data_IF_790833478143
#
_entry.id   IF_790833478143
#
_cell.length_a   1.000
_cell.length_b   1.000
_cell.length_c   1.000
_cell.angle_alpha   90.00
_cell.angle_beta   90.00
_cell.angle_gamma   90.00
#
_symmetry.space_group_name_H-M   'P 1'
#
loop_
_entity.id
_entity.type
_entity.pdbx_description
1 polymer ?
#
# COMPACT_ATOMS: atom_id res chain seq x y z
N UNK A 1 -46.84 25.95 17.73
CA UNK A 1 -46.32 25.09 16.20
C UNK A 1 -44.95 25.10 16.19
N UNK A 2 -44.19 26.01 16.20
CA UNK A 2 -42.23 26.12 16.53
C UNK A 2 -42.01 24.94 16.90
N UNK A 3 -42.44 24.46 18.49
CA UNK A 3 -41.90 23.35 18.84
C UNK A 3 -41.46 21.76 18.09
N UNK A 4 -42.57 21.93 17.61
CA UNK A 4 -42.14 20.50 16.51
C UNK A 4 -41.11 20.90 15.34
N UNK A 5 -41.64 21.96 14.78
CA UNK A 5 -40.46 22.55 13.74
C UNK A 5 -39.00 22.49 14.10
N UNK A 6 -38.91 22.95 15.44
CA UNK A 6 -37.81 23.32 15.86
C UNK A 6 -36.66 21.85 16.03
N UNK A 7 -37.97 20.63 16.60
CA UNK A 7 -37.28 19.34 16.91
C UNK A 7 -36.91 18.58 14.96
N UNK A 8 -38.06 18.88 14.03
CA UNK A 8 -37.91 18.66 13.12
C UNK A 8 -36.46 18.69 12.26
N UNK A 9 -36.07 20.28 12.38
CA UNK A 9 -34.44 20.98 12.28
C UNK A 9 -33.59 20.02 12.77
N UNK A 10 -33.47 20.12 14.29
CA UNK A 10 -32.38 18.67 14.90
C UNK A 10 -32.21 18.02 14.57
N UNK A 11 -33.55 16.69 14.47
CA UNK A 11 -33.53 15.68 13.76
C UNK A 11 -32.63 15.27 12.10
N UNK A 12 -32.91 16.23 11.58
CA UNK A 12 -32.54 16.29 10.25
C UNK A 12 -30.74 17.00 10.17
N UNK A 13 -30.81 17.92 11.09
CA UNK A 13 -29.09 18.17 11.37
C UNK A 13 -28.15 16.80 11.52
N UNK A 14 -29.20 15.86 12.50
CA UNK A 14 -28.31 14.88 13.20
C UNK A 14 -28.14 14.03 11.86
N UNK A 15 -28.94 13.78 11.06
CA UNK A 15 -28.91 12.90 9.96
C UNK A 15 -27.81 13.58 8.91
N UNK A 16 -27.64 14.87 8.66
CA UNK A 16 -26.97 15.12 7.71
C UNK A 16 -25.13 14.72 8.38
N UNK A 17 -25.31 14.66 9.85
CA UNK A 17 -24.09 14.73 10.53
C UNK A 17 -23.15 13.29 10.53
N UNK A 18 -24.61 12.16 10.61
CA UNK A 18 -24.23 11.16 9.96
C UNK A 18 -24.02 10.53 8.48
N UNK A 19 -24.30 11.43 8.07
CA UNK A 19 -23.83 11.23 6.20
C UNK A 19 -22.67 11.84 6.04
N UNK A 20 -22.82 12.83 6.55
CA UNK A 20 -21.08 13.47 6.05
C UNK A 20 -19.89 12.71 6.69
N UNK A 21 -20.45 11.89 8.04
CA UNK A 21 -19.58 11.20 8.99
C UNK A 21 -18.69 10.24 8.08
N UNK A 22 -20.14 9.37 7.42
CA UNK A 22 -20.18 8.10 6.44
C UNK A 22 -18.79 8.90 5.79
N UNK A 23 -19.25 9.65 4.93
CA UNK A 23 -18.81 10.04 3.58
C UNK A 23 -16.94 10.12 4.02
N UNK A 24 -16.64 10.90 5.12
CA UNK A 24 -15.38 11.25 5.38
C UNK A 24 -14.53 9.51 5.87
N UNK A 25 -15.37 8.61 6.20
CA UNK A 25 -14.96 7.48 6.54
C UNK A 25 -14.66 6.70 4.49
N UNK A 26 -15.57 6.58 4.08
CA UNK A 26 -15.86 6.10 2.90
C UNK A 26 -14.61 6.78 1.77
N UNK A 27 -14.24 8.10 2.24
CA UNK A 27 -12.84 8.77 1.56
C UNK A 27 -11.52 8.42 1.79
N UNK A 28 -11.67 8.01 3.38
CA UNK A 28 -10.57 7.27 4.03
C UNK A 28 -9.92 6.25 3.33
N UNK A 29 -10.96 5.14 3.35
CA UNK A 29 -11.28 4.06 3.25
C UNK A 29 -10.89 4.03 1.48
N UNK A 30 -11.35 4.64 0.86
CA UNK A 30 -10.89 4.67 -0.87
C UNK A 30 -9.44 5.21 -0.70
N UNK A 31 -8.77 6.22 -0.21
CA UNK A 31 -7.56 6.66 -0.59
C UNK A 31 -6.84 5.75 0.67
N UNK A 32 -6.97 4.85 1.45
CA UNK A 32 -6.17 3.47 2.46
C UNK A 32 -4.83 3.39 1.24
N UNK A 33 -4.91 3.51 0.08
CA UNK A 33 -3.91 2.74 -0.59
C UNK A 33 -2.71 4.20 -0.99
N UNK A 34 -3.33 5.20 -0.99
CA UNK A 34 -2.61 6.30 -1.10
C UNK A 34 -1.43 7.02 0.15
N UNK A 35 -2.57 6.87 1.15
CA UNK A 35 -1.87 7.17 2.50
C UNK A 35 -0.88 5.53 3.32
N UNK A 36 -1.14 4.09 3.19
CA UNK A 36 -1.01 3.08 3.78
C UNK A 36 0.03 2.39 2.46
N UNK A 37 0.11 2.85 1.19
CA UNK A 37 1.14 2.27 0.48
C UNK A 37 2.10 3.30 -0.31
N UNK A 38 3.43 3.17 0.40
CA UNK A 38 4.61 4.13 -0.14
C UNK A 38 4.45 3.46 -1.62
N UNK A 39 4.12 4.92 -2.65
CA UNK A 39 3.99 4.59 -3.68
C UNK A 39 5.27 4.09 -4.47
N UNK A 40 5.53 3.20 -5.15
CA UNK A 40 6.68 2.78 -5.76
C UNK A 40 6.93 3.34 -7.15
N UNK A 41 7.83 4.45 -6.78
CA UNK A 41 8.17 5.55 -7.46
C UNK A 41 8.79 4.83 -8.77
N UNK A 42 9.59 3.78 -8.47
CA UNK A 42 9.97 2.58 -10.11
C UNK A 42 10.46 1.86 -9.82
N UNK A 43 10.55 1.28 -10.58
CA UNK A 43 11.43 -0.39 -11.10
C UNK A 43 12.52 -0.42 -11.32
N UNK A 44 14.27 -0.82 -10.31
CA UNK A 44 15.36 -0.68 -10.84
C UNK A 44 15.17 -2.42 -10.98
N UNK A 45 16.21 -2.75 -12.45
CA UNK A 45 16.46 -4.13 -13.14
C UNK A 45 17.82 -4.13 -12.45
N UNK A 46 17.61 -5.63 -11.29
CA UNK A 46 19.10 -6.19 -10.40
C UNK A 46 18.95 -7.22 -11.22
N UNK A 47 20.43 -7.53 -11.94
CA UNK A 47 20.78 -9.04 -11.80
C UNK A 47 21.47 -9.62 -11.14
N UNK A 48 20.78 -10.87 -10.76
CA UNK A 48 21.22 -11.74 -9.36
C UNK A 48 22.51 -13.11 -9.94
N UNK A 49 23.36 -12.32 -9.46
CA UNK A 49 24.69 -13.54 -9.38
C UNK A 49 25.00 -14.03 -8.35
N UNK A 50 25.95 -15.06 -8.11
CA UNK A 50 25.87 -15.86 -7.67
C UNK A 50 26.90 -14.90 -6.37
N UNK A 51 27.20 -13.87 -6.43
CA UNK A 51 27.92 -12.89 -4.94
C UNK A 51 26.84 -11.84 -4.55
N UNK A 52 25.71 -12.03 -5.41
CA UNK A 52 24.62 -11.26 -5.10
C UNK A 52 23.58 -11.97 -3.51
N UNK A 53 23.60 -10.92 -2.64
CA UNK A 53 23.14 -11.09 -1.45
C UNK A 53 21.09 -10.77 -1.62
N UNK A 54 20.54 -11.91 -1.67
CA UNK A 54 19.37 -11.20 -2.11
C UNK A 54 18.49 -10.40 -0.95
N UNK A 55 18.85 -10.88 0.26
CA UNK A 55 18.43 -10.32 1.98
C UNK A 55 18.90 -8.94 1.78
N UNK A 56 20.32 -8.67 1.32
CA UNK A 56 21.09 -7.20 1.08
C UNK A 56 20.64 -6.21 0.45
N UNK A 57 20.10 -7.06 -0.98
CA UNK A 57 19.55 -5.97 -1.84
C UNK A 57 18.03 -5.80 -0.82
N UNK A 58 17.12 -6.71 -0.73
CA UNK A 58 15.83 -6.22 0.05
C UNK A 58 16.26 -5.31 1.22
N UNK A 59 17.36 -5.67 1.84
CA UNK A 59 17.42 -4.62 3.58
C UNK A 59 18.26 -3.39 3.04
N UNK A 60 18.51 -2.97 1.69
CA UNK A 60 19.05 -1.87 1.22
C UNK A 60 17.76 -1.13 0.47
N UNK A 61 16.99 -1.60 -0.75
CA UNK A 61 15.71 -0.94 -0.79
C UNK A 61 14.36 -1.02 -0.09
N UNK A 62 14.58 -1.95 0.91
CA UNK A 62 13.18 -1.62 1.88
C UNK A 62 13.21 -0.18 2.62
N UNK A 63 14.25 0.50 2.70
CA UNK A 63 14.30 1.35 3.74
C UNK A 63 13.31 1.94 4.22
N UNK A 64 12.82 1.29 5.68
CA UNK A 64 11.95 1.91 6.38
C UNK A 64 9.84 1.05 6.20
N UNK A 65 10.21 0.11 5.17
CA UNK A 65 9.33 -0.53 5.06
C UNK A 65 8.66 -2.10 5.46
N UNK A 66 7.46 -2.20 5.60
CA UNK A 66 7.78 -3.80 5.84
C UNK A 66 8.39 -5.07 4.87
N UNK A 67 9.30 -5.39 5.38
CA UNK A 67 10.14 -6.33 4.21
C UNK A 67 9.14 -7.50 3.91
N UNK A 68 7.76 -8.20 4.14
CA UNK A 68 7.32 -9.10 4.02
C UNK A 68 5.88 -8.59 2.77
N UNK A 69 6.21 -7.55 2.58
CA UNK A 69 5.15 -6.38 1.79
C UNK A 69 6.00 -6.19 0.40
N UNK A 70 7.48 -5.84 0.67
CA UNK A 70 8.47 -5.87 -0.14
C UNK A 70 8.67 -6.85 -1.19
N UNK A 71 8.83 -7.95 -0.38
CA UNK A 71 8.82 -9.41 -0.51
C UNK A 71 7.93 -9.71 -1.78
N UNK A 72 6.39 -9.43 -1.46
CA UNK A 72 5.40 -9.97 -1.71
C UNK A 72 5.40 -8.94 -3.16
N UNK A 73 5.63 -7.77 -3.65
CA UNK A 73 5.65 -6.72 -4.41
C UNK A 73 6.88 -7.30 -5.52
N UNK A 74 8.08 -7.97 -4.84
CA UNK A 74 9.08 -8.69 -6.23
C UNK A 74 8.58 -9.39 -6.66
N UNK A 75 7.71 -11.15 -5.82
CA UNK A 75 7.37 -11.57 -6.40
C UNK A 75 6.10 -11.60 -7.62
N UNK A 76 5.18 -10.40 -6.85
CA UNK A 76 4.36 -10.30 -7.78
C UNK A 76 4.72 -9.69 -9.58
N UNK A 77 5.83 -8.60 -9.03
CA UNK A 77 5.93 -8.09 -10.56
C UNK A 77 6.73 -8.99 -11.21
N UNK A 78 7.62 -10.04 -10.69
CA UNK A 78 8.75 -10.90 -11.37
C UNK A 78 7.71 -12.07 -11.54
N UNK A 79 6.55 -12.26 -11.20
CA UNK A 79 5.63 -13.63 -11.66
C UNK A 79 5.95 -15.14 -10.94
N UNK A 80 6.77 -14.88 -9.56
CA UNK A 80 7.73 -15.42 -8.93
C UNK A 80 6.80 -16.12 -7.54
N UNK A 81 6.65 -17.54 -7.53
CA UNK A 81 5.90 -18.34 -6.28
C UNK A 81 6.72 -18.05 -4.82
N UNK A 82 8.06 -17.91 -5.49
CA UNK A 82 9.07 -18.22 -3.78
C UNK A 82 10.31 -17.34 -4.51
N UNK A 83 10.68 -16.79 -3.40
CA UNK A 83 12.11 -15.68 -3.95
C UNK A 83 13.04 -16.91 -3.17
N UNK A 84 13.46 -17.79 -3.77
CA UNK A 84 14.64 -18.89 -3.33
C UNK A 84 15.87 -18.46 -4.32
N UNK A 85 17.47 -18.33 -3.89
CA UNK A 85 18.19 -17.74 -4.60
C UNK A 85 18.51 -18.89 -6.09
N UNK A 86 18.42 -20.08 -5.58
CA UNK A 86 18.14 -21.11 -6.67
C UNK A 86 17.90 -20.90 -7.85
N UNK A 87 16.09 -20.34 -7.71
CA UNK A 87 15.49 -20.03 -8.78
C UNK A 87 15.63 -18.63 -9.52
N UNK A 88 16.47 -17.55 -9.20
CA UNK A 88 16.72 -17.00 -9.66
C UNK A 88 18.09 -15.98 -10.00
N UNK A 89 19.14 -17.06 -9.43
CA UNK A 89 20.71 -17.24 -9.94
C UNK A 89 20.32 -16.80 -11.47
N UNK A 90 21.17 -15.48 -12.65
CA UNK A 90 21.22 -15.92 -13.31
C UNK A 90 20.01 -15.17 -14.13
N UNK A 91 18.99 -14.48 -13.37
CA UNK A 91 17.96 -13.81 -13.63
C UNK A 91 18.00 -12.18 -13.69
N UNK A 92 17.26 -11.71 -14.54
CA UNK A 92 17.13 -9.96 -13.77
C UNK A 92 15.88 -9.94 -13.22
N UNK A 93 15.98 -9.25 -12.02
CA UNK A 93 14.62 -8.81 -11.44
C UNK A 93 14.29 -7.40 -11.27
N UNK A 94 13.03 -7.38 -11.70
CA UNK A 94 12.22 -6.00 -11.05
C UNK A 94 12.09 -5.83 -9.88
N UNK A 95 13.05 -5.15 -8.92
CA UNK A 95 12.64 -4.22 -8.06
C UNK A 95 12.01 -2.98 -7.38
N UNK A 96 11.20 -3.02 -6.68
CA UNK A 96 10.08 -1.29 -6.45
C UNK A 96 11.59 -0.82 -5.77
N UNK A 97 11.47 0.04 -6.38
CA UNK A 97 12.38 1.27 -5.45
C UNK A 97 11.42 2.24 -4.89
N UNK A 98 11.23 2.40 -3.40
CA UNK A 98 10.51 3.35 -3.09
C UNK A 98 11.20 4.27 -1.90
N UNK A 99 10.85 5.35 -1.54
CA UNK A 99 11.18 6.97 -1.30
C UNK A 99 11.17 6.89 0.46
#
# INVERSE_FOLDING_TARGET
>A
MDVKILKIKKFFIIILLLIVSLLVICALYSNKNRFYNPEVIKYSQVTIDETTNLDEIISEYSKGENKEKFISEIKKVNNLSNLNDEFIYGKTLYIPLTE
#
